data_IF_573392016759
#
_entry.id   IF_573392016759
#
_cell.length_a   1.000
_cell.length_b   1.000
_cell.length_c   1.000
_cell.angle_alpha   90.00
_cell.angle_beta   90.00
_cell.angle_gamma   90.00
#
_symmetry.space_group_name_H-M   'P 1'
#
loop_
_entity.id
_entity.type
_entity.pdbx_description
1 polymer ?
#
# COMPACT_ATOMS: atom_id res chain seq x y z
N UNK A 1 -16.46 1.58 -10.12
CA UNK A 1 -15.88 2.71 -10.51
C UNK A 1 -16.32 3.66 -10.78
N UNK A 2 -15.20 4.67 -10.06
CA UNK A 2 -15.47 6.20 -10.22
C UNK A 2 -14.89 7.23 -10.93
N UNK A 3 -14.96 7.69 -11.95
CA UNK A 3 -14.82 8.52 -13.11
C UNK A 3 -14.02 10.08 -11.65
N UNK A 4 -12.64 10.19 -11.93
CA UNK A 4 -12.13 11.35 -11.64
C UNK A 4 -12.49 12.62 -12.34
N UNK A 5 -13.32 12.83 -12.83
CA UNK A 5 -13.48 14.02 -13.60
C UNK A 5 -13.45 15.62 -12.52
N UNK A 6 -13.72 15.75 -12.15
CA UNK A 6 -13.61 16.74 -10.97
C UNK A 6 -12.08 17.15 -10.65
N UNK A 7 -11.69 15.99 -10.03
CA UNK A 7 -10.18 16.28 -9.85
C UNK A 7 -8.98 16.36 -10.89
N UNK A 8 -9.42 15.92 -12.06
CA UNK A 8 -8.89 16.67 -13.36
C UNK A 8 -9.40 17.68 -13.96
N UNK A 9 -10.26 17.99 -13.66
CA UNK A 9 -11.01 19.52 -14.24
C UNK A 9 -10.49 20.85 -13.28
N UNK A 10 -10.29 20.35 -12.20
CA UNK A 10 -9.71 21.34 -11.00
C UNK A 10 -8.29 21.36 -11.43
N UNK A 11 -7.53 20.14 -12.00
CA UNK A 11 -6.13 20.53 -12.10
C UNK A 11 -5.48 21.46 -13.39
N UNK A 12 -6.34 20.80 -14.19
CA UNK A 12 -6.59 21.59 -15.18
C UNK A 12 -6.73 23.03 -15.48
N UNK A 13 -7.76 23.74 -14.55
CA UNK A 13 -8.17 24.74 -14.65
C UNK A 13 -7.20 25.69 -13.96
N UNK A 14 -6.15 25.08 -13.14
CA UNK A 14 -5.13 25.62 -12.09
C UNK A 14 -3.49 25.63 -13.12
N UNK A 15 -3.77 24.37 -13.81
CA UNK A 15 -2.11 24.49 -14.89
C UNK A 15 -3.10 25.78 -15.65
N UNK A 16 -3.87 26.51 -16.29
CA UNK A 16 -4.80 27.11 -16.97
C UNK A 16 -4.69 28.44 -16.45
N UNK A 17 -4.60 28.76 -15.14
CA UNK A 17 -4.56 29.92 -14.55
C UNK A 17 -5.91 30.67 -14.06
N UNK A 18 -7.27 29.74 -14.49
CA UNK A 18 -8.40 30.47 -14.25
C UNK A 18 -9.39 29.99 -13.50
N UNK A 19 -10.03 30.83 -13.22
CA UNK A 19 -11.12 30.53 -12.06
C UNK A 19 -11.86 30.02 -12.38
N UNK A 20 -12.91 29.31 -11.69
CA UNK A 20 -14.07 28.54 -11.47
C UNK A 20 -15.49 29.60 -12.67
N UNK A 21 -15.91 30.65 -12.11
CA UNK A 21 -16.27 31.58 -12.51
C UNK A 21 -15.86 31.69 -14.09
N UNK A 22 -14.28 31.37 -14.60
CA UNK A 22 -13.86 32.23 -15.93
C UNK A 22 -14.34 30.80 -16.58
N UNK A 23 -14.10 29.40 -15.76
CA UNK A 23 -14.60 28.08 -16.82
C UNK A 23 -16.21 27.88 -16.79
N UNK A 24 -16.50 28.47 -15.99
CA UNK A 24 -18.44 28.78 -15.69
C UNK A 24 -18.55 29.02 -17.04
N UNK A 25 -18.41 30.35 -17.44
CA UNK A 25 -18.75 31.52 -18.79
C UNK A 25 -18.54 30.72 -19.81
N UNK A 26 -16.87 30.11 -20.36
CA UNK A 26 -16.54 29.24 -21.14
C UNK A 26 -17.71 28.12 -21.59
N UNK A 27 -17.88 27.48 -20.62
CA UNK A 27 -18.59 26.32 -20.38
C UNK A 27 -20.03 26.72 -20.72
N UNK A 28 -20.88 27.84 -20.51
CA UNK A 28 -22.19 28.43 -20.47
C UNK A 28 -22.79 27.83 -19.95
N UNK A 29 -22.01 27.72 -18.25
CA UNK A 29 -23.13 27.16 -17.07
C UNK A 29 -22.53 27.87 -15.78
N UNK A 30 -22.86 28.19 -14.73
CA UNK A 30 -22.57 28.84 -13.70
C UNK A 30 -21.53 27.83 -12.72
N UNK A 31 -20.79 29.02 -12.23
CA UNK A 31 -19.58 28.81 -11.14
C UNK A 31 -19.96 27.64 -10.27
N UNK A 32 -21.17 27.65 -9.52
CA UNK A 32 -21.81 26.50 -8.76
C UNK A 32 -21.74 25.25 -9.51
N UNK A 33 -21.92 24.74 -10.83
CA UNK A 33 -21.96 24.04 -11.43
C UNK A 33 -20.58 23.18 -11.29
N UNK A 34 -19.26 24.21 -11.39
CA UNK A 34 -18.07 24.11 -12.16
C UNK A 34 -17.87 23.68 -10.17
N UNK A 35 -18.35 23.97 -9.47
CA UNK A 35 -17.54 23.93 -8.21
C UNK A 35 -17.97 22.71 -7.86
N UNK A 36 -19.34 22.21 -7.85
CA UNK A 36 -19.51 20.91 -7.07
C UNK A 36 -19.31 19.49 -8.27
N UNK A 37 -18.74 19.65 -9.25
CA UNK A 37 -18.21 19.07 -10.32
C UNK A 37 -16.58 18.81 -9.92
N UNK A 38 -16.02 19.51 -9.41
CA UNK A 38 -14.33 19.55 -8.60
C UNK A 38 -14.69 19.26 -7.15
N UNK A 39 -15.63 19.15 -6.96
CA UNK A 39 -15.89 18.69 -5.38
C UNK A 39 -16.63 16.83 -5.85
N UNK A 40 -16.61 16.92 -6.80
CA UNK A 40 -16.77 15.47 -7.18
C UNK A 40 -18.29 14.92 -6.66
N UNK A 41 -19.21 15.44 -6.11
CA UNK A 41 -21.04 16.11 -5.66
C UNK A 41 -21.84 15.67 -6.67
N UNK A 42 -21.20 15.64 -8.09
CA UNK A 42 -21.65 15.50 -8.99
C UNK A 42 -21.25 15.49 -10.17
N UNK A 43 -21.05 14.61 -11.81
CA UNK A 43 -20.77 14.63 -12.96
C UNK A 43 -21.47 15.50 -13.75
N UNK A 44 -20.32 16.79 -14.73
CA UNK A 44 -21.17 17.05 -16.24
C UNK A 44 -22.09 16.73 -16.70
N UNK A 45 -22.55 16.79 -17.59
CA UNK A 45 -23.28 16.47 -19.01
C UNK A 45 -22.74 15.69 -19.25
N UNK A 46 -22.93 14.91 -20.21
CA UNK A 46 -22.09 13.70 -20.80
C UNK A 46 -21.92 15.38 -22.49
N UNK A 47 -22.37 16.03 -22.62
CA UNK A 47 -22.58 16.65 -23.98
C UNK A 47 -21.69 17.99 -23.70
N UNK A 48 -21.34 17.96 -22.79
CA UNK A 48 -19.84 18.72 -22.22
C UNK A 48 -18.70 18.55 -21.80
N UNK A 49 -18.13 17.13 -21.88
CA UNK A 49 -17.24 16.76 -21.73
C UNK A 49 -16.47 16.81 -23.44
N UNK A 50 -17.11 16.80 -23.91
CA UNK A 50 -15.93 16.91 -25.20
C UNK A 50 -15.49 18.68 -25.79
N UNK A 51 -16.38 19.47 -25.34
CA UNK A 51 -16.22 21.02 -24.75
C UNK A 51 -15.13 21.08 -23.98
N UNK A 52 -14.89 20.43 -22.89
CA UNK A 52 -14.35 20.58 -21.73
C UNK A 52 -12.95 20.14 -22.71
N UNK A 53 -12.84 18.99 -23.20
CA UNK A 53 -11.33 18.02 -23.47
C UNK A 53 -11.08 19.00 -24.70
N UNK A 54 -12.12 19.51 -25.47
CA UNK A 54 -11.23 20.61 -26.47
C UNK A 54 -10.78 21.68 -26.24
N UNK A 55 -11.48 22.24 -24.72
CA UNK A 55 -11.18 23.60 -24.41
C UNK A 55 -9.83 23.40 -23.73
N UNK A 56 -9.75 22.49 -23.66
CA UNK A 56 -8.49 21.95 -22.48
C UNK A 56 -7.23 21.60 -23.09
N UNK A 57 -7.48 21.23 -24.49
CA UNK A 57 -6.84 20.90 -25.90
C UNK A 57 -6.09 19.13 -25.13
N UNK A 58 -7.01 18.57 -24.48
CA UNK A 58 -6.81 17.01 -24.14
C UNK A 58 -7.92 15.98 -24.77
N UNK A 59 -7.40 14.67 -24.63
CA UNK A 59 -8.62 13.80 -25.12
C UNK A 59 -9.64 13.67 -24.08
N UNK A 60 -10.45 12.82 -24.35
CA UNK A 60 -11.62 12.42 -23.51
C UNK A 60 -11.16 11.79 -22.76
N UNK A 61 -10.08 10.58 -22.85
CA UNK A 61 -9.56 9.54 -22.13
C UNK A 61 -8.89 10.23 -20.67
N UNK A 62 -8.23 11.07 -21.46
CA UNK A 62 -7.34 11.90 -20.31
C UNK A 62 -8.67 12.72 -18.87
N UNK A 63 -9.58 13.07 -19.75
CA UNK A 63 -10.41 14.04 -19.10
C UNK A 63 -11.55 13.17 -18.09
N UNK A 64 -11.87 12.31 -18.10
CA UNK A 64 -12.37 11.17 -17.49
C UNK A 64 -11.36 10.57 -16.43
N UNK A 65 -9.84 10.79 -16.84
CA UNK A 65 -8.78 9.97 -15.89
C UNK A 65 -8.67 8.03 -16.80
N UNK A 66 -8.68 7.78 -17.61
CA UNK A 66 -9.25 6.32 -18.34
C UNK A 66 -7.52 5.91 -18.14
N UNK A 67 -6.93 6.94 -18.39
CA UNK A 67 -5.65 6.09 -18.24
C UNK A 67 -4.95 5.60 -16.88
N UNK A 68 -5.20 7.06 -15.96
CA UNK A 68 -4.76 6.49 -14.61
C UNK A 68 -5.47 5.38 -13.60
N UNK A 69 -7.25 4.83 -14.21
CA UNK A 69 -7.70 3.53 -14.37
C UNK A 69 -7.30 2.26 -15.06
N UNK A 70 -6.98 2.50 -16.70
CA UNK A 70 -6.40 1.35 -17.28
C UNK A 70 -4.87 1.12 -16.08
N UNK A 71 -4.21 1.84 -15.93
CA UNK A 71 -2.74 2.08 -15.58
C UNK A 71 -3.21 1.28 -13.92
N UNK A 72 -4.25 1.05 -12.88
CA UNK A 72 -4.60 0.39 -11.56
C UNK A 72 -4.87 -0.60 -12.31
N UNK A 73 -5.75 -1.41 -13.14
CA UNK A 73 -5.87 -2.64 -13.59
C UNK A 73 -4.81 -2.85 -14.00
N UNK A 74 -4.04 -2.57 -14.73
CA UNK A 74 -3.02 -3.25 -15.46
C UNK A 74 -2.02 -3.78 -14.12
N UNK A 75 -1.55 -2.68 -13.50
CA UNK A 75 -1.20 -3.21 -11.90
C UNK A 75 -1.67 -4.21 -11.32
N UNK A 76 -3.42 -3.96 -10.95
CA UNK A 76 -3.66 -5.09 -10.46
C UNK A 76 -3.43 -6.11 -11.28
N UNK A 77 -3.59 -6.62 -12.35
CA UNK A 77 -3.52 -7.85 -13.16
C UNK A 77 -2.23 -8.17 -12.49
N UNK A 78 -0.99 -7.49 -12.77
CA UNK A 78 0.29 -7.68 -12.57
C UNK A 78 0.39 -8.40 -11.21
N UNK A 79 0.21 -7.77 -9.86
CA UNK A 79 0.44 -8.19 -8.94
C UNK A 79 -0.26 -9.43 -8.58
N UNK A 80 -1.32 -9.54 -9.42
CA UNK A 80 -2.32 -10.70 -9.31
C UNK A 80 -1.73 -11.93 -9.74
N UNK A 81 -1.01 -11.90 -10.66
CA UNK A 81 0.02 -12.59 -11.82
C UNK A 81 1.17 -12.71 -10.88
N UNK A 82 2.09 -12.32 -10.32
CA UNK A 82 2.83 -11.96 -9.47
C UNK A 82 2.97 -12.82 -8.38
N UNK A 83 1.68 -12.78 -7.25
CA UNK A 83 1.47 -13.50 -6.36
C UNK A 83 0.94 -14.86 -6.64
N UNK A 84 0.32 -15.44 -7.47
CA UNK A 84 0.25 -16.30 -8.26
C UNK A 84 1.78 -17.34 -8.17
N UNK A 85 2.32 -16.90 -9.31
CA UNK A 85 4.27 -17.44 -8.90
C UNK A 85 4.53 -17.57 -7.54
N UNK A 86 4.29 -16.30 -7.02
CA UNK A 86 4.93 -16.83 -5.49
C UNK A 86 4.28 -17.98 -4.96
N UNK A 87 3.10 -18.22 -4.97
CA UNK A 87 2.34 -19.42 -4.10
C UNK A 87 2.58 -20.31 -4.71
N UNK A 88 3.27 -20.05 -6.03
CA UNK A 88 4.09 -22.06 -6.57
C UNK A 88 5.56 -22.17 -6.36
N UNK A 89 6.26 -20.59 -5.49
CA UNK A 89 7.37 -20.62 -5.19
C UNK A 89 8.44 -20.84 -6.37
N UNK A 90 7.62 -19.97 -8.02
CA UNK A 90 7.94 -19.75 -8.95
C UNK A 90 9.00 -18.32 -9.46
N UNK A 91 9.83 -18.04 -8.70
CA UNK A 91 10.27 -17.00 -8.29
C UNK A 91 11.46 -16.28 -9.41
N UNK A 92 11.78 -17.15 -10.38
CA UNK A 92 11.72 -16.53 -11.58
C UNK A 92 10.82 -15.62 -12.31
N UNK A 93 9.72 -16.23 -12.52
CA UNK A 93 8.68 -16.17 -12.86
C UNK A 93 8.11 -15.08 -12.67
N UNK A 94 8.09 -15.05 -11.10
CA UNK A 94 7.38 -13.58 -10.04
C UNK A 94 8.30 -12.64 -10.56
N UNK A 95 9.47 -12.64 -10.50
CA UNK A 95 10.55 -11.29 -11.20
C UNK A 95 10.66 -11.14 -12.83
N UNK A 96 10.35 -11.83 -13.45
CA UNK A 96 10.13 -11.71 -14.86
C UNK A 96 9.20 -10.55 -14.79
N UNK A 97 7.77 -10.79 -14.24
CA UNK A 97 6.44 -10.39 -14.55
C UNK A 97 6.74 -9.11 -13.91
N UNK A 98 7.25 -8.88 -12.33
CA UNK A 98 7.86 -8.00 -11.85
C UNK A 98 8.83 -6.67 -12.55
N UNK A 99 9.77 -7.30 -13.04
CA UNK A 99 10.67 -6.66 -13.79
C UNK A 99 10.15 -6.20 -15.25
N UNK A 100 9.34 -6.57 -16.00
CA UNK A 100 8.97 -6.36 -17.20
C UNK A 100 7.59 -5.40 -16.93
N UNK A 101 6.92 -5.31 -16.01
CA UNK A 101 5.83 -4.39 -15.42
C UNK A 101 7.39 -2.92 -15.21
N UNK A 102 7.93 -2.29 -14.73
CA UNK A 102 9.10 -1.81 -14.31
C UNK A 102 9.50 -1.03 -15.73
N UNK A 103 9.16 -1.62 -16.63
CA UNK A 103 9.90 -1.31 -17.95
C UNK A 103 8.55 -0.36 -18.29
N UNK A 104 7.19 -0.45 -18.04
CA UNK A 104 5.53 0.02 -18.23
C UNK A 104 5.76 1.58 -17.36
N UNK A 105 5.88 1.04 -15.96
CA UNK A 105 5.86 1.64 -14.84
C UNK A 105 7.22 2.29 -14.01
N UNK A 106 7.95 3.03 -14.58
CA UNK A 106 9.39 2.99 -13.92
C UNK A 106 9.16 3.77 -12.58
N UNK A 107 10.05 3.01 -12.03
CA UNK A 107 9.94 3.78 -10.62
C UNK A 107 9.05 3.28 -9.68
N UNK A 108 8.17 3.08 -9.62
CA UNK A 108 6.93 2.36 -9.19
C UNK A 108 7.13 1.93 -7.36
N UNK A 109 7.01 2.52 -6.82
CA UNK A 109 7.40 2.34 -5.23
C UNK A 109 6.55 1.06 -5.08
N UNK A 110 5.55 0.74 -5.56
CA UNK A 110 4.98 -0.86 -5.20
C UNK A 110 5.96 -1.94 -5.66
N UNK A 111 5.83 -1.64 -7.03
CA UNK A 111 6.52 -3.01 -7.70
C UNK A 111 8.24 -3.14 -7.31
N UNK A 112 8.80 -2.13 -7.28
CA UNK A 112 9.74 -1.99 -6.64
C UNK A 112 10.02 -2.83 -5.32
N UNK A 113 8.58 -2.27 -4.46
CA UNK A 113 8.79 -2.79 -2.90
C UNK A 113 8.73 -4.70 -3.19
N UNK A 114 7.84 -4.85 -4.10
CA UNK A 114 7.14 -6.59 -4.23
C UNK A 114 9.07 -7.01 -4.94
N UNK A 115 9.09 -6.64 -5.80
CA UNK A 115 9.99 -7.42 -6.52
C UNK A 115 11.74 -7.50 -5.69
N UNK A 116 11.58 -6.45 -4.51
CA UNK A 116 12.59 -6.29 -3.72
C UNK A 116 12.09 -7.45 -2.59
N UNK A 117 10.75 -8.04 -2.31
CA UNK A 117 10.46 -8.76 -1.77
C UNK A 117 10.68 -10.24 -2.61
N UNK A 118 10.26 -10.65 -3.30
CA UNK A 118 10.82 -11.88 -3.80
C UNK A 118 12.07 -11.67 -4.42
N UNK A 119 12.62 -11.08 -4.81
CA UNK A 119 14.36 -11.38 -4.81
C UNK A 119 14.83 -11.62 -3.48
N UNK A 120 14.31 -11.31 -2.22
CA UNK A 120 14.85 -11.89 -1.01
C UNK A 120 14.92 -13.42 -0.90
N UNK A 121 13.69 -14.04 -1.56
CA UNK A 121 13.37 -15.29 -1.54
C UNK A 121 14.08 -16.74 -2.31
N UNK A 122 14.91 -15.92 -3.24
CA UNK A 122 15.77 -16.99 -3.92
C UNK A 122 17.19 -16.95 -3.11
N UNK A 123 17.83 -16.96 -2.23
CA UNK A 123 18.82 -16.83 -2.16
C UNK A 123 20.20 -16.82 -2.65
N UNK A 124 20.29 -16.22 -3.53
CA UNK A 124 21.56 -15.45 -4.30
C UNK A 124 21.79 -14.35 -4.11
N UNK A 125 23.03 -14.25 -3.71
CA UNK A 125 23.52 -13.06 -3.59
C UNK A 125 23.57 -11.71 -4.51
N UNK A 126 23.57 -12.15 -5.63
CA UNK A 126 23.30 -10.98 -6.86
C UNK A 126 21.75 -10.50 -6.66
N UNK A 127 20.69 -11.31 -6.48
CA UNK A 127 19.49 -10.70 -5.93
C UNK A 127 19.00 -10.10 -4.64
N UNK A 128 19.62 -10.60 -3.41
CA UNK A 128 19.90 -10.10 -2.43
C UNK A 128 20.89 -8.33 -2.64
N UNK A 129 21.36 -8.36 -3.23
CA UNK A 129 22.53 -7.22 -3.34
C UNK A 129 21.15 -5.94 -4.40
N UNK A 130 20.08 -6.72 -5.14
CA UNK A 130 19.15 -6.04 -6.09
C UNK A 130 18.23 -5.59 -4.56
N UNK A 131 17.59 -6.62 -4.17
CA UNK A 131 16.60 -6.31 -3.45
C UNK A 131 17.07 -5.28 -2.24
N UNK A 132 18.37 -4.99 -2.05
CA UNK A 132 18.89 -4.35 -0.87
C UNK A 132 18.71 -2.86 -1.71
N UNK A 133 18.91 -2.42 -3.16
CA UNK A 133 19.43 -1.75 -3.79
C UNK A 133 17.60 -0.74 -3.94
N UNK A 134 16.99 -1.49 -4.36
CA UNK A 134 15.25 -1.43 -4.78
C UNK A 134 14.81 -0.93 -3.31
N UNK A 135 14.97 -1.63 -2.15
CA UNK A 135 14.07 -1.17 -0.90
C UNK A 135 15.18 -0.08 -0.42
N UNK A 136 16.27 0.51 -0.42
CA UNK A 136 16.93 1.79 -0.34
C UNK A 136 16.06 3.01 -1.35
N UNK A 137 16.04 2.56 -2.68
CA UNK A 137 15.54 3.61 -3.10
C UNK A 137 13.90 4.01 -3.08
N UNK A 138 13.20 3.31 -2.65
CA UNK A 138 11.50 3.37 -2.31
C UNK A 138 11.80 3.95 -1.10
N UNK A 139 12.99 3.54 -0.63
CA UNK A 139 12.79 4.30 1.34
C UNK A 139 13.25 5.75 1.03
N UNK A 140 14.19 6.15 0.29
CA UNK A 140 14.47 7.71 -0.18
C UNK A 140 13.65 8.35 -0.92
N UNK A 141 12.67 7.85 -1.87
CA UNK A 141 11.78 8.23 -2.74
C UNK A 141 10.33 8.64 -2.43
N UNK A 142 9.99 7.54 -1.72
CA UNK A 142 8.53 7.40 -1.27
C UNK A 142 7.58 8.07 -0.57
N UNK A 143 6.92 8.47 -0.99
CA UNK A 143 6.34 9.48 0.20
C UNK A 143 4.90 8.95 0.76
N UNK A 144 4.87 7.91 0.78
CA UNK A 144 3.79 6.68 1.36
C UNK A 144 4.39 5.99 2.20
N UNK A 145 4.11 6.49 3.55
CA UNK A 145 4.69 5.84 4.79
C UNK A 145 4.43 4.81 5.14
N UNK A 146 2.88 3.20 4.80
CA UNK A 146 3.21 2.36 4.93
C UNK A 146 4.41 1.55 3.57
N UNK A 147 4.75 2.10 2.62
CA UNK A 147 5.41 1.29 1.68
C UNK A 147 7.31 1.51 2.18
N UNK A 148 7.16 3.01 2.98
CA UNK A 148 8.37 3.59 3.80
C UNK A 148 8.30 2.86 4.86
N UNK A 149 7.60 1.72 5.75
CA UNK A 149 7.63 1.05 6.34
C UNK A 149 7.99 -0.54 6.30
N UNK A 150 7.28 -0.61 4.84
CA UNK A 150 7.91 -2.26 4.55
C UNK A 150 8.97 -2.09 3.77
N UNK A 151 9.26 -1.03 3.28
CA UNK A 151 10.97 -0.91 2.99
C UNK A 151 12.05 -1.21 3.95
N UNK A 152 11.84 -0.51 5.58
CA UNK A 152 12.12 -0.64 6.31
C UNK A 152 12.53 -2.16 7.30
N UNK A 153 11.48 -2.80 7.00
CA UNK A 153 11.40 -4.13 7.55
C UNK A 153 11.84 -4.80 6.81
N UNK A 154 11.95 -4.79 5.31
CA UNK A 154 12.57 -5.89 4.34
C UNK A 154 14.09 -5.67 4.92
N UNK A 155 14.65 -4.07 4.60
CA UNK A 155 16.16 -3.82 4.35
C UNK A 155 16.84 -4.47 6.19
N UNK A 156 15.80 -4.74 6.80
CA UNK A 156 16.47 -5.35 8.37
C UNK A 156 16.58 -6.76 7.57
N UNK A 157 16.04 -7.70 7.21
CA UNK A 157 16.02 -8.87 6.84
C UNK A 157 16.91 -9.07 5.74
N UNK A 158 17.16 -8.31 5.12
CA UNK A 158 18.29 -8.19 3.23
C UNK A 158 19.65 -7.71 4.25
N UNK A 159 19.55 -6.78 5.11
CA UNK A 159 21.12 -6.46 5.66
C UNK A 159 21.42 -7.80 6.28
N UNK A 160 20.65 -8.45 7.36
CA UNK A 160 20.85 -9.39 8.16
C UNK A 160 21.47 -10.62 7.08
N UNK A 161 21.07 -11.01 6.15
CA UNK A 161 21.37 -12.05 5.10
C UNK A 161 22.75 -11.89 4.09
N UNK A 162 22.69 -10.45 4.18
CA UNK A 162 24.00 -9.79 3.56
C UNK A 162 25.14 -9.87 4.26
N UNK A 163 24.82 -9.81 5.54
CA UNK A 163 25.59 -10.21 6.82
C UNK A 163 26.51 -8.87 7.29
N UNK A 164 25.50 -7.85 7.07
CA UNK A 164 25.73 -6.39 7.68
C UNK A 164 25.02 -6.18 8.40
N UNK A 165 25.14 -6.65 9.69
CA UNK A 165 24.58 -7.04 11.18
C UNK A 165 24.47 -5.30 11.86
N UNK A 166 25.74 -4.59 11.67
CA UNK A 166 25.30 -3.15 11.87
C UNK A 166 24.55 -2.43 11.23
N UNK A 167 24.36 -2.52 9.68
CA UNK A 167 23.20 -1.69 9.34
C UNK A 167 21.40 -2.43 9.34
N UNK A 168 21.82 -3.44 9.26
CA UNK A 168 20.28 -3.73 9.82
C UNK A 168 19.94 -3.73 11.36
N UNK A 169 20.91 -3.62 12.23
CA UNK A 169 20.57 -3.59 13.88
C UNK A 169 20.02 -1.76 13.86
N UNK A 170 21.18 -0.94 12.75
CA UNK A 170 20.53 0.39 12.80
C UNK A 170 19.29 0.93 12.16
N UNK A 171 18.78 0.01 11.01
CA UNK A 171 17.59 0.04 10.24
C UNK A 171 16.26 -0.40 11.87
N UNK A 172 16.12 -1.60 12.29
CA UNK A 172 15.44 -1.95 13.11
C UNK A 172 15.21 -0.96 14.41
N UNK A 173 15.96 -0.10 14.61
CA UNK A 173 15.85 0.74 15.44
C UNK A 173 15.13 2.10 15.19
N UNK A 174 14.86 2.15 13.64
CA UNK A 174 14.09 3.36 13.45
C UNK A 174 12.57 2.70 13.05
N UNK A 175 12.48 1.14 13.37
CA UNK A 175 10.94 0.65 13.20
C UNK A 175 10.24 1.20 14.51
N UNK A 176 8.89 0.98 14.12
CA UNK A 176 7.77 1.72 14.93
C UNK A 176 7.76 0.54 16.23
N UNK A 177 7.58 1.31 17.40
CA UNK A 177 7.50 0.41 18.54
C UNK A 177 6.17 -0.52 18.55
N UNK A 178 6.00 -1.72 18.87
CA UNK A 178 4.91 -2.51 19.20
C UNK A 178 4.00 -1.73 19.93
N UNK A 179 4.16 -1.00 20.59
CA UNK A 179 2.91 -0.53 21.21
C UNK A 179 2.15 1.10 20.96
N UNK A 180 2.68 1.49 19.61
CA UNK A 180 2.65 2.43 18.73
C UNK A 180 2.21 1.51 17.37
N UNK A 181 1.13 0.41 17.50
CA UNK A 181 0.99 -0.57 16.49
C UNK A 181 -0.71 -0.41 16.64
N UNK A 182 -0.97 0.48 15.08
CA UNK A 182 -2.56 0.33 15.11
C UNK A 182 -3.85 -1.20 15.74
N UNK A 183 -3.07 -2.07 15.30
CA UNK A 183 -3.72 -3.46 15.88
C UNK A 183 -3.49 -3.53 17.60
N UNK A 184 -3.00 -2.60 18.39
CA UNK A 184 -2.79 -2.54 19.78
C UNK A 184 -3.59 -1.42 20.20
N UNK A 185 -3.88 -0.32 19.40
CA UNK A 185 -4.24 1.14 19.74
C UNK A 185 -6.02 0.97 19.51
N UNK A 186 -6.13 0.43 18.12
CA UNK A 186 -7.63 0.28 18.00
C UNK A 186 -9.04 -0.41 18.45
N UNK A 187 -8.48 -1.80 19.11
CA UNK A 187 -9.60 -2.15 20.07
C UNK A 187 -9.90 -1.26 21.36
N UNK A 188 -9.15 0.06 21.38
CA UNK A 188 -9.62 0.88 22.61
C UNK A 188 -10.28 2.21 21.86
N UNK A 189 -9.78 2.39 20.56
CA UNK A 189 -10.66 3.25 19.72
C UNK A 189 -11.69 2.99 19.17
N UNK A 190 -12.59 1.89 19.28
CA UNK A 190 -13.76 1.59 18.36
C UNK A 190 -14.52 1.13 19.15
N UNK A 191 -15.98 1.09 18.41
CA UNK A 191 -17.82 1.17 19.45
C UNK A 191 -17.25 -0.79 19.36
N UNK A 192 -18.09 -0.95 20.31
CA UNK A 192 -17.81 -2.44 21.19
C UNK A 192 -18.50 -3.14 20.39
N UNK A 193 -19.30 -3.03 19.11
CA UNK A 193 -19.47 -4.18 17.97
C UNK A 193 -18.23 -4.42 17.54
N UNK A 194 -17.85 -4.07 17.00
CA UNK A 194 -16.27 -3.72 16.32
C UNK A 194 -15.27 -4.48 16.75
N UNK A 195 -14.75 -4.64 18.86
CA UNK A 195 -13.85 -4.49 19.16
C UNK A 195 -13.28 -5.63 19.47
N UNK A 196 -14.41 -6.81 19.23
CA UNK A 196 -13.97 -8.24 19.66
C UNK A 196 -13.04 -8.93 18.09
N UNK A 197 -13.63 -8.50 16.97
CA UNK A 197 -13.02 -8.70 15.80
C UNK A 197 -11.40 -7.72 15.81
N UNK A 198 -11.28 -6.93 15.92
CA UNK A 198 -9.72 -6.38 16.43
C UNK A 198 -8.89 -6.85 17.39
N UNK A 199 -9.32 -7.14 18.58
CA UNK A 199 -8.58 -7.79 19.48
C UNK A 199 -8.34 -8.90 18.57
N UNK A 200 -9.23 -9.64 18.22
CA UNK A 200 -9.11 -11.29 17.82
C UNK A 200 -7.90 -10.53 16.95
N UNK A 201 -8.06 -10.31 16.07
CA UNK A 201 -6.41 -10.23 15.12
C UNK A 201 -5.17 -9.74 15.73
N UNK A 202 -5.47 -8.17 16.36
CA UNK A 202 -4.40 -8.26 17.24
C UNK A 202 -3.47 -9.32 18.33
N UNK A 203 -4.38 -10.05 19.01
CA UNK A 203 -3.88 -11.01 19.84
C UNK A 203 -3.38 -12.26 18.42
N UNK A 204 -3.77 -12.37 17.27
CA UNK A 204 -3.22 -13.41 16.49
C UNK A 204 -1.95 -13.17 15.83
N UNK A 205 -1.86 -11.58 15.39
CA UNK A 205 -0.55 -11.00 15.37
C UNK A 205 0.29 -11.11 16.15
N UNK A 206 0.03 -10.81 17.25
CA UNK A 206 1.23 -10.62 18.40
C UNK A 206 1.64 -12.35 18.73
N UNK A 207 0.52 -13.87 18.81
CA UNK A 207 1.07 -15.05 18.88
C UNK A 207 1.93 -15.07 18.17
N UNK A 208 1.21 -14.80 16.36
CA UNK A 208 2.29 -15.24 15.46
C UNK A 208 3.71 -14.55 15.56
N UNK A 209 4.41 -13.57 15.71
CA UNK A 209 5.06 -12.61 16.34
C UNK A 209 5.99 -13.67 17.30
N UNK A 210 5.22 -13.70 18.32
CA UNK A 210 6.32 -14.64 19.59
C UNK A 210 6.54 -15.93 18.88
N UNK A 211 5.67 -16.90 18.46
CA UNK A 211 5.60 -17.58 18.19
C UNK A 211 6.97 -17.80 16.90
N UNK A 212 7.70 -16.92 15.75
CA UNK A 212 8.34 -16.87 14.93
C UNK A 212 9.53 -16.65 15.79
N UNK A 213 9.44 -15.30 16.65
CA UNK A 213 10.69 -15.31 17.95
C UNK A 213 11.17 -16.31 18.51
N UNK A 214 10.02 -17.06 19.05
CA UNK A 214 10.76 -18.23 19.64
C UNK A 214 11.21 -19.52 19.01
N UNK A 215 10.77 -19.48 17.39
CA UNK A 215 11.49 -20.69 16.65
C UNK A 215 12.63 -20.12 16.10
N UNK A 216 12.86 -18.90 16.32
CA UNK A 216 14.22 -18.37 15.60
C UNK A 216 15.63 -18.07 16.36
N UNK A 217 15.20 -18.38 18.18
CA UNK A 217 15.83 -18.40 18.70
C UNK A 217 16.15 -20.03 19.31
N UNK A 218 15.70 -20.90 18.79
CA UNK A 218 15.35 -22.18 19.38
C UNK A 218 14.69 -22.86 20.39
N UNK A 219 14.05 -21.55 21.31
CA UNK A 219 12.79 -22.08 21.98
C UNK A 219 11.74 -22.32 21.37
N UNK A 220 11.00 -23.34 22.22
CA UNK A 220 9.57 -24.18 21.69
C UNK A 220 8.80 -23.31 22.30
N UNK A 221 7.79 -22.73 21.74
CA UNK A 221 6.85 -21.83 22.26
C UNK A 221 5.65 -23.09 22.15
N UNK A 222 4.85 -23.07 22.94
CA UNK A 222 3.54 -24.08 22.71
C UNK A 222 2.43 -23.09 24.18
N UNK A 223 2.05 -22.12 23.89
CA UNK A 223 0.31 -22.00 24.62
C UNK A 223 -0.22 -23.21 24.28
N UNK A 224 -0.85 -23.55 25.08
CA UNK A 224 -1.58 -24.58 25.47
C UNK A 224 -3.02 -24.66 24.43
N UNK A 225 -3.29 -23.64 23.80
CA UNK A 225 -4.59 -23.49 23.13
C UNK A 225 -4.43 -23.49 21.81
N UNK A 226 -5.05 -23.72 21.10
CA UNK A 226 -5.49 -24.44 19.91
C UNK A 226 -6.45 -23.11 19.77
N UNK A 227 -6.15 -22.18 18.09
CA UNK A 227 -6.75 -21.45 17.85
C UNK A 227 -8.28 -21.34 17.56
N UNK A 228 -8.86 -22.81 17.61
CA UNK A 228 -10.13 -22.93 17.59
C UNK A 228 -11.29 -23.01 18.98
N UNK A 229 -9.80 -22.97 20.26
CA UNK A 229 -10.68 -22.65 21.17
C UNK A 229 -10.54 -21.38 22.10
N UNK A 230 -10.40 -20.54 21.00
CA UNK A 230 -10.06 -18.54 21.22
C UNK A 230 -10.92 -17.68 21.64
N UNK A 231 -12.27 -18.38 21.13
CA UNK A 231 -13.16 -17.47 21.10
C UNK A 231 -13.75 -16.93 22.74
N UNK A 232 -13.13 -17.30 23.55
CA UNK A 232 -13.17 -16.75 24.84
C UNK A 232 -12.20 -16.45 25.49
N UNK A 233 -11.12 -15.87 24.67
CA UNK A 233 -9.74 -15.07 24.63
C UNK A 233 -10.19 -14.09 25.53
N UNK A 234 -10.90 -12.89 25.78
CA UNK A 234 -11.31 -11.84 26.29
C UNK A 234 -11.13 -12.18 27.86
N UNK A 235 -11.78 -13.21 28.29
CA UNK A 235 -11.85 -13.52 29.90
C UNK A 235 -10.18 -13.73 30.48
N UNK A 236 -8.92 -14.57 29.14
CA UNK A 236 -7.68 -14.84 29.61
C UNK A 236 -6.86 -13.16 29.80
N UNK A 237 -7.39 -12.67 28.89
CA UNK A 237 -6.62 -11.07 28.92
C UNK A 237 -6.41 -10.51 30.05
N UNK A 238 -7.75 -10.18 30.69
CA UNK A 238 -8.41 -9.05 31.57
C UNK A 238 -7.71 -10.47 32.74
N UNK A 239 -7.11 -11.56 33.02
CA UNK A 239 -6.92 -12.42 34.39
C UNK A 239 -5.24 -11.65 34.67
N UNK A 240 -4.73 -11.90 33.21
CA UNK A 240 -3.47 -11.67 33.37
C UNK A 240 -2.98 -10.36 33.30
N UNK A 241 -3.54 -9.42 33.32
CA UNK A 241 -3.66 -7.93 33.10
C UNK A 241 -3.86 -7.75 35.42
N UNK A 242 -4.54 -8.63 35.51
CA UNK A 242 -4.59 -7.84 37.18
C UNK A 242 -3.69 -8.94 38.31
N UNK A 243 -2.99 -9.55 37.90
CA UNK A 243 -1.90 -9.92 38.39
C UNK A 243 -0.18 -9.34 38.19
#
# INVERSE_FOLDING_TARGET
>A
MKLQIGEKLKELRHQHGITQDRLAEVLGVSSQSVSRWELGTCYPDLELLPVMANYFDITLDDLVGMNKIRSREMRSEIFTEALNYERQEQWDKAMEVLRNALKTFPSDDELETELSIVLSKTGEHKDLMEAITLSENVLDRCTNEKLRSTARANLCFLYKAAGLMERATAMGKTLPHIWECREMLMPDLVQEEDRAGMVDRGFNIAYQVLKDVAQGNGISFSLGYKPEDMVDSVGLIQSVIRD
#
